data_IF_353090664280
#
_entry.id   IF_353090664280
#
_cell.length_a   1.000
_cell.length_b   1.000
_cell.length_c   1.000
_cell.angle_alpha   90.00
_cell.angle_beta   90.00
_cell.angle_gamma   90.00
#
_symmetry.space_group_name_H-M   'P 1'
#
loop_
_entity.id
_entity.type
_entity.pdbx_description
1 polymer ?
#
# COMPACT_ATOMS: atom_id res chain seq x y z
N UNK A 1 46.12 -11.82 37.91
CA UNK A 1 46.14 -11.13 37.11
C UNK A 1 45.12 -11.48 35.95
N UNK A 2 43.92 -11.82 36.10
CA UNK A 2 42.58 -12.74 35.84
C UNK A 2 41.78 -11.97 35.27
N UNK A 3 41.65 -11.13 36.27
CA UNK A 3 40.19 -10.20 35.68
C UNK A 3 39.19 -9.71 34.95
N UNK A 4 40.43 -9.30 34.50
CA UNK A 4 39.87 -7.82 32.78
C UNK A 4 39.64 -8.60 31.44
N UNK A 5 40.63 -9.63 31.70
CA UNK A 5 40.41 -10.94 30.26
C UNK A 5 39.03 -11.60 30.06
N UNK A 6 38.16 -11.94 31.14
CA UNK A 6 37.22 -12.50 31.59
C UNK A 6 35.50 -11.67 30.82
N UNK A 7 36.03 -10.06 31.87
CA UNK A 7 35.18 -9.62 31.41
C UNK A 7 34.94 -8.58 29.80
N UNK A 8 36.18 -8.13 29.11
CA UNK A 8 36.42 -8.38 27.68
C UNK A 8 35.74 -9.26 26.92
N UNK A 9 35.65 -10.32 26.98
CA UNK A 9 35.10 -12.23 26.73
C UNK A 9 33.62 -11.50 26.48
N UNK A 10 33.21 -11.30 27.77
CA UNK A 10 31.62 -11.26 28.11
C UNK A 10 31.04 -9.91 27.69
N UNK A 11 31.65 -8.95 27.17
CA UNK A 11 31.13 -7.78 26.33
C UNK A 11 31.36 -7.78 25.01
N UNK A 12 32.10 -8.63 24.67
CA UNK A 12 32.40 -9.59 23.14
C UNK A 12 30.76 -9.96 22.87
N UNK A 13 30.61 -10.64 23.63
CA UNK A 13 29.67 -11.73 23.44
C UNK A 13 28.59 -11.03 23.71
N UNK A 14 28.19 -10.04 24.46
CA UNK A 14 27.10 -9.32 24.39
C UNK A 14 26.70 -8.83 22.91
N UNK A 15 27.86 -7.72 22.24
CA UNK A 15 28.03 -7.32 21.13
C UNK A 15 27.52 -7.89 19.77
N UNK A 16 27.72 -9.76 19.85
CA UNK A 16 28.09 -10.11 18.54
C UNK A 16 25.94 -11.00 19.30
N UNK A 17 25.84 -10.91 20.38
CA UNK A 17 24.60 -11.51 20.68
C UNK A 17 23.30 -10.62 20.26
N UNK A 18 23.42 -9.33 20.15
CA UNK A 18 22.15 -8.30 19.51
C UNK A 18 22.25 -8.30 18.04
N UNK A 19 21.39 -9.69 17.59
CA UNK A 19 20.47 -9.28 16.32
C UNK A 19 20.33 -7.53 16.48
N UNK A 20 20.83 -7.04 15.29
CA UNK A 20 20.20 -5.77 14.83
C UNK A 20 18.26 -6.15 14.80
N UNK A 21 17.91 -4.85 15.35
CA UNK A 21 16.11 -4.95 15.42
C UNK A 21 16.31 -3.79 14.05
N UNK A 22 16.58 -4.27 12.97
CA UNK A 22 16.31 -4.00 11.19
C UNK A 22 14.26 -4.14 11.43
N UNK A 23 14.20 -3.18 12.27
CA UNK A 23 12.68 -3.28 11.32
C UNK A 23 12.54 -3.22 10.14
N UNK A 24 12.40 -4.46 9.78
CA UNK A 24 11.39 -4.39 8.34
C UNK A 24 10.10 -4.32 8.08
N UNK A 25 9.34 -3.52 7.72
CA UNK A 25 8.15 -3.00 7.45
C UNK A 25 7.79 -4.40 7.00
N UNK A 26 6.39 -4.93 7.69
CA UNK A 26 5.45 -6.03 7.20
C UNK A 26 5.36 -6.17 5.53
N UNK A 27 5.55 -7.03 4.70
CA UNK A 27 5.53 -6.72 2.87
C UNK A 27 4.20 -7.10 2.83
N UNK A 28 3.29 -6.15 1.71
CA UNK A 28 2.46 -5.96 1.12
C UNK A 28 1.81 -7.71 0.69
N UNK A 29 0.39 -8.00 1.09
CA UNK A 29 0.61 -8.89 0.31
C UNK A 29 -1.09 -9.27 -0.63
N UNK A 30 -1.34 -9.91 -1.66
CA UNK A 30 -2.20 -10.03 -2.11
C UNK A 30 -3.55 -10.63 -1.57
N UNK A 31 -4.60 -10.90 -2.82
CA UNK A 31 -6.01 -11.32 -1.96
C UNK A 31 -6.12 -12.70 -2.26
N UNK A 32 -4.46 -13.49 -2.24
CA UNK A 32 -4.58 -14.67 -1.96
C UNK A 32 -3.64 -15.09 -1.07
N UNK A 33 -2.90 -13.95 0.23
CA UNK A 33 -2.18 -14.35 1.16
C UNK A 33 -0.83 -14.49 0.65
N UNK A 34 -0.84 -14.00 -0.75
CA UNK A 34 1.00 -14.23 -1.73
C UNK A 34 2.20 -12.59 -1.32
N UNK A 35 2.88 -12.46 -0.60
CA UNK A 35 3.88 -11.53 -1.22
C UNK A 35 3.62 -10.59 -2.31
N UNK A 36 3.38 -9.08 -2.59
CA UNK A 36 3.30 -8.49 -3.79
C UNK A 36 4.56 -7.87 -4.35
N UNK A 37 4.86 -8.41 -5.48
CA UNK A 37 5.76 -8.10 -6.27
C UNK A 37 6.18 -7.32 -7.37
N UNK A 38 6.97 -6.54 -6.89
CA UNK A 38 7.59 -5.10 -8.04
C UNK A 38 7.22 -5.74 -9.16
N UNK A 39 7.71 -6.64 -9.65
CA UNK A 39 7.89 -7.12 -11.24
C UNK A 39 6.23 -7.49 -11.55
N UNK A 40 5.43 -7.46 -10.78
CA UNK A 40 4.09 -7.86 -11.56
C UNK A 40 3.22 -7.10 -11.58
N UNK A 41 2.32 -7.05 -12.23
CA UNK A 41 1.36 -6.57 -12.69
C UNK A 41 -0.13 -6.99 -11.58
N UNK A 42 -0.60 -5.90 -10.95
CA UNK A 42 -1.76 -5.73 -9.91
C UNK A 42 -3.17 -5.05 -9.96
N UNK A 43 -4.15 -4.87 -10.17
CA UNK A 43 -5.57 -4.58 -10.06
C UNK A 43 -5.76 -3.67 -8.88
N UNK A 44 -5.49 -2.31 -8.00
CA UNK A 44 -5.90 -1.89 -7.25
C UNK A 44 -7.25 -2.07 -7.19
N UNK A 45 -8.03 -2.42 -5.90
CA UNK A 45 -9.49 -2.57 -6.07
C UNK A 45 -10.25 -2.57 -4.70
N UNK A 46 -11.24 -1.61 -4.97
CA UNK A 46 -12.37 -1.12 -3.37
C UNK A 46 -12.57 -3.00 -2.83
N UNK A 47 -12.38 -2.40 -1.36
CA UNK A 47 -12.60 -3.59 -0.44
C UNK A 47 -13.88 -3.74 -0.52
N UNK A 48 -14.74 -2.83 -0.63
CA UNK A 48 -16.12 -2.74 0.03
C UNK A 48 -16.84 -2.98 -1.63
N UNK A 49 -16.95 -3.74 -1.83
CA UNK A 49 -18.46 -4.29 -2.68
C UNK A 49 -19.54 -3.67 -2.87
N UNK A 50 -20.64 -3.31 -3.68
CA UNK A 50 -21.86 -3.50 -3.40
C UNK A 50 -22.21 -1.57 -2.88
N UNK A 51 -21.23 -0.96 -2.69
CA UNK A 51 -21.40 0.25 -2.49
C UNK A 51 -21.55 1.38 -3.47
N UNK A 52 -21.19 0.58 -4.54
CA UNK A 52 -20.92 1.07 -6.05
C UNK A 52 -19.35 1.79 -6.19
N UNK A 53 -18.63 0.60 -6.28
CA UNK A 53 -17.10 0.60 -6.13
C UNK A 53 -16.38 -0.19 -6.59
N UNK A 54 -15.56 -0.06 -7.61
CA UNK A 54 -14.20 -0.87 -9.03
C UNK A 54 -13.20 -0.86 -8.66
N UNK A 55 -11.98 -1.41 -9.49
CA UNK A 55 -10.82 -0.63 -9.85
C UNK A 55 -10.77 0.66 -10.09
N UNK A 56 -9.27 0.84 -9.83
CA UNK A 56 -8.90 2.15 -10.14
C UNK A 56 -8.85 1.80 -12.11
N UNK A 57 -8.63 3.36 -12.83
CA UNK A 57 -8.32 3.77 -14.18
C UNK A 57 -8.19 4.65 -14.60
N UNK A 58 -7.92 5.43 -15.79
CA UNK A 58 -7.16 6.37 -15.98
C UNK A 58 -8.64 7.23 -16.55
N UNK A 59 -8.45 8.55 -16.49
CA UNK A 59 -10.35 9.62 -17.10
C UNK A 59 -9.71 10.67 -17.33
N UNK A 60 -9.94 11.38 -18.22
CA UNK A 60 -9.74 13.26 -18.74
C UNK A 60 -9.41 13.38 -17.63
N UNK A 61 -8.40 14.76 -18.00
CA UNK A 61 -7.92 15.43 -16.65
C UNK A 61 -9.31 16.70 -16.95
N UNK A 62 -8.82 17.58 -15.98
CA UNK A 62 -10.39 18.54 -15.52
C UNK A 62 -9.70 19.73 -16.53
N UNK A 63 -8.78 20.12 -16.74
CA UNK A 63 -8.89 21.44 -17.53
C UNK A 63 -7.99 20.73 -19.10
N UNK A 64 -7.22 19.69 -19.49
CA UNK A 64 -6.82 19.49 -20.64
C UNK A 64 -6.84 18.11 -21.12
N UNK A 65 -6.42 17.72 -22.09
CA UNK A 65 -6.52 16.11 -22.60
C UNK A 65 -5.41 15.56 -21.80
N UNK A 66 -4.47 15.81 -21.37
CA UNK A 66 -3.57 15.52 -20.92
C UNK A 66 -2.78 16.16 -19.68
N UNK A 67 -2.26 15.75 -18.07
CA UNK A 67 -2.23 14.79 -18.33
C UNK A 67 -3.75 14.27 -17.41
N UNK A 68 -3.55 12.52 -17.86
CA UNK A 68 -5.00 11.81 -17.16
C UNK A 68 -5.00 12.27 -15.89
N UNK A 69 -6.11 12.02 -15.18
CA UNK A 69 -6.60 12.14 -13.47
C UNK A 69 -6.88 10.27 -13.20
N UNK A 70 -6.65 9.65 -12.26
CA UNK A 70 -7.03 8.44 -11.73
C UNK A 70 -8.64 7.95 -11.30
N UNK A 71 -9.22 7.34 -11.81
CA UNK A 71 -10.75 7.69 -11.20
C UNK A 71 -10.58 5.88 -10.44
N UNK A 72 -12.22 5.93 -9.91
CA UNK A 72 -12.69 4.65 -9.13
C UNK A 72 -13.21 4.24 -10.18
N UNK A 73 -13.47 3.23 -10.50
CA UNK A 73 -15.08 2.82 -11.50
C UNK A 73 -15.81 2.38 -10.31
N UNK A 74 -17.20 2.36 -10.47
CA UNK A 74 -18.50 2.43 -9.93
C UNK A 74 -18.79 0.87 -9.53
N UNK A 75 -18.61 -0.42 -10.16
CA UNK A 75 -18.28 -1.58 -9.54
C UNK A 75 -17.45 -2.48 -10.10
N UNK A 76 -17.28 -3.46 -8.95
CA UNK A 76 -16.47 -3.91 -8.45
C UNK A 76 -17.38 -5.86 -8.60
N UNK A 77 -16.66 -7.03 -9.32
CA UNK A 77 -16.81 -8.05 -8.67
C UNK A 77 -16.24 -9.06 -8.20
N UNK A 78 -15.21 -8.62 -7.70
CA UNK A 78 -14.27 -8.89 -6.85
C UNK A 78 -13.57 -8.50 -5.44
N UNK A 79 -13.50 -9.38 -4.43
CA UNK A 79 -13.25 -9.06 -3.15
C UNK A 79 -12.38 -9.57 -2.26
N UNK A 80 -11.71 -9.22 -1.21
CA UNK A 80 -10.69 -9.79 -0.91
C UNK A 80 -10.81 -9.02 0.99
N UNK A 81 -10.12 -10.04 1.89
CA UNK A 81 -10.19 -9.24 2.83
C UNK A 81 -8.75 -8.71 3.27
N UNK A 82 -7.61 -8.74 3.03
CA UNK A 82 -6.22 -7.73 3.18
C UNK A 82 -6.30 -6.47 2.32
N UNK A 83 -6.70 -5.52 3.49
CA UNK A 83 -7.64 -4.43 3.11
C UNK A 83 -6.23 -3.29 3.67
N UNK A 84 -5.83 -2.61 2.58
CA UNK A 84 -4.77 -1.43 2.71
C UNK A 84 -5.56 -0.50 2.06
N UNK A 85 -4.79 0.91 2.56
CA UNK A 85 -5.56 2.44 2.30
C UNK A 85 -3.73 2.84 1.77
N UNK A 86 -4.30 4.24 0.77
CA UNK A 86 -3.26 4.73 -0.13
C UNK A 86 -3.16 5.85 0.78
N UNK A 87 -1.59 6.21 1.20
CA UNK A 87 -0.96 7.45 1.94
C UNK A 87 -0.06 8.08 1.25
N UNK A 88 -0.34 9.41 1.06
CA UNK A 88 0.88 10.59 0.42
C UNK A 88 1.56 11.09 1.36
N UNK A 89 3.00 10.55 2.43
CA UNK A 89 3.30 10.84 3.06
C UNK A 89 4.95 11.00 2.87
N UNK A 90 5.21 11.81 2.18
CA UNK A 90 7.10 11.31 1.25
C UNK A 90 7.93 11.59 2.13
N UNK A 91 8.82 10.47 2.41
CA UNK A 91 9.82 10.82 3.53
C UNK A 91 11.42 10.55 3.00
N UNK A 92 11.06 11.11 1.77
CA UNK A 92 12.66 11.18 0.40
C UNK A 92 13.18 12.27 1.07
N UNK A 93 12.97 13.52 1.47
CA UNK A 93 13.14 14.73 2.35
C UNK A 93 13.14 15.14 3.36
N UNK A 94 13.91 14.81 4.24
CA UNK A 94 13.87 15.35 5.73
C UNK A 94 13.24 16.74 5.41
N UNK A 95 14.09 17.50 4.87
CA UNK A 95 13.58 19.20 5.23
C UNK A 95 12.80 19.90 4.07
N UNK A 96 11.94 18.97 4.11
CA UNK A 96 11.00 19.06 2.63
C UNK A 96 9.24 19.28 3.78
N UNK A 97 9.35 20.39 3.07
CA UNK A 97 7.33 20.65 3.86
C UNK A 97 6.55 19.76 2.20
N UNK A 98 6.48 18.73 2.88
CA UNK A 98 5.16 17.63 2.46
C UNK A 98 3.93 17.86 2.59
N UNK A 99 2.76 17.46 1.87
CA UNK A 99 1.59 17.20 2.10
C UNK A 99 1.59 15.68 2.95
N UNK A 100 0.97 15.61 3.73
CA UNK A 100 0.82 14.29 4.29
C UNK A 100 -0.56 13.87 4.43
N UNK A 101 -1.10 13.46 3.78
CA UNK A 101 -2.83 12.92 4.30
C UNK A 101 -2.71 11.58 3.06
N UNK A 102 -4.04 10.94 3.58
CA UNK A 102 -4.60 9.46 3.00
C UNK A 102 -5.09 10.21 1.81
N UNK A 103 -5.07 8.98 0.44
CA UNK A 103 -6.19 8.98 -0.57
C UNK A 103 -7.36 8.66 -0.24
N UNK A 104 -8.25 9.58 -0.74
CA UNK A 104 -9.60 9.27 -1.18
C UNK A 104 -10.61 9.34 -2.03
N UNK A 105 -11.48 8.93 -2.40
CA UNK A 105 -12.67 9.25 -3.64
C UNK A 105 -13.31 10.27 -3.47
N UNK A 106 -12.64 11.41 -4.21
CA UNK A 106 -13.94 12.11 -4.71
C UNK A 106 -15.56 11.78 -5.23
N UNK A 107 -16.56 11.96 -4.67
CA UNK A 107 -17.55 11.21 -5.34
C UNK A 107 -18.32 12.37 -6.15
N UNK A 108 -17.98 13.57 -5.77
CA UNK A 108 -18.79 15.07 -6.32
C UNK A 108 -18.20 14.97 -7.72
N UNK A 109 -16.59 14.47 -7.90
CA UNK A 109 -15.83 15.16 -9.17
C UNK A 109 -15.43 13.83 -9.41
N UNK A 110 -16.67 13.00 -10.57
CA UNK A 110 -16.31 11.53 -11.18
C UNK A 110 -15.18 10.69 -10.43
N UNK A 111 -15.37 10.85 -9.16
CA UNK A 111 -14.68 9.63 -8.29
C UNK A 111 -13.03 9.65 -8.74
N UNK A 112 -12.54 10.94 -8.88
CA UNK A 112 -11.60 11.06 -8.91
C UNK A 112 -10.54 10.77 -7.65
N UNK A 113 -9.52 10.19 -7.96
CA UNK A 113 -8.81 10.10 -6.39
C UNK A 113 -8.14 11.66 -5.98
N UNK A 114 -8.49 12.11 -4.71
CA UNK A 114 -7.39 13.21 -4.23
C UNK A 114 -7.04 12.68 -2.58
N UNK A 115 -6.27 13.94 -2.30
CA UNK A 115 -6.23 13.54 -0.90
C UNK A 115 -7.50 14.49 0.24
N UNK A 116 -7.26 13.34 1.28
CA UNK A 116 -7.99 14.09 2.73
C UNK A 116 -7.99 13.58 3.83
N UNK A 117 -8.56 14.44 4.45
CA UNK A 117 -8.07 13.86 6.00
C UNK A 117 -9.50 13.37 6.30
N UNK A 118 -10.47 12.58 5.81
CA UNK A 118 -12.01 12.08 6.27
C UNK A 118 -12.09 10.68 5.99
N UNK A 119 -11.66 10.14 4.99
CA UNK A 119 -12.14 9.25 4.69
C UNK A 119 -10.98 8.12 3.73
N UNK A 120 -9.68 7.59 3.93
CA UNK A 120 -9.13 6.76 2.71
C UNK A 120 -9.77 5.63 2.32
N UNK A 121 -9.29 5.62 1.38
CA UNK A 121 -10.09 4.54 0.04
C UNK A 121 -9.16 3.48 0.58
N UNK A 122 -10.21 2.65 1.06
CA UNK A 122 -9.50 1.26 1.52
C UNK A 122 -9.61 0.11 -0.30
N UNK A 123 -8.25 -0.09 -0.33
CA UNK A 123 -8.37 -1.59 -1.72
C UNK A 123 -7.34 -2.56 -1.34
N UNK A 124 -7.49 -3.40 -1.89
CA UNK A 124 -7.25 -4.52 -2.07
C UNK A 124 -6.42 -5.30 -3.38
N UNK A 125 -5.22 -5.89 -3.48
CA UNK A 125 -4.08 -6.07 -4.47
C UNK A 125 -4.62 -7.58 -5.06
N UNK A 126 -5.50 -7.82 -6.24
CA UNK A 126 -5.56 -8.55 -7.09
C UNK A 126 -4.58 -8.65 -7.71
N UNK A 127 -3.86 -9.82 -8.20
CA UNK A 127 -2.68 -9.89 -9.50
C UNK A 127 -3.58 -10.04 -10.62
N UNK A 128 -3.02 -9.42 -11.71
CA UNK A 128 -3.38 -9.16 -13.09
C UNK A 128 -3.44 -10.26 -13.84
N UNK A 129 -3.19 -11.46 -13.65
CA UNK A 129 -2.87 -12.86 -14.41
C UNK A 129 -4.33 -13.42 -14.37
N UNK A 130 -4.42 -13.93 -15.45
CA UNK A 130 -5.54 -14.56 -16.02
C UNK A 130 -6.21 -15.58 -15.34
N UNK A 131 -5.23 -16.50 -14.42
CA UNK A 131 -5.80 -17.61 -13.80
C UNK A 131 -6.43 -17.05 -12.05
N UNK A 132 -6.23 -15.57 -12.37
CA UNK A 132 -7.00 -15.00 -11.15
C UNK A 132 -8.64 -14.22 -11.44
N UNK A 133 -9.04 -15.13 -12.56
CA UNK A 133 -10.33 -15.02 -12.62
C UNK A 133 -11.04 -15.64 -12.70
N UNK A 134 -10.94 -16.57 -11.27
CA UNK A 134 -12.02 -17.86 -10.64
C UNK A 134 -12.24 -16.97 -9.14
N UNK A 135 -14.10 -16.66 -9.70
CA UNK A 135 -14.43 -16.06 -8.45
C UNK A 135 -15.74 -17.27 -8.34
N UNK A 136 -15.11 -18.04 -7.31
CA UNK A 136 -16.30 -19.17 -6.89
C UNK A 136 -17.67 -18.51 -6.39
N UNK A 137 -18.72 -18.51 -7.06
CA UNK A 137 -19.72 -18.46 -6.45
C UNK A 137 -20.78 -18.84 -4.87
#
# INVERSE_FOLDING_TARGET
MNTPFVTAISFLLLSFATKPLVAHPDPLVDVNGNEVEASRDYYVVSLISGAGGGGLTLFRGRNELCPLDVIQLSSDLRRGTHAYKIVHCPSVCESCVSLCNDVGVSYDDNRRLALTKERAFAVVLFPADERSASCVS
#
